data_IF_438613228354
#
_entry.id   IF_438613228354
#
_cell.length_a   1.000
_cell.length_b   1.000
_cell.length_c   1.000
_cell.angle_alpha   90.00
_cell.angle_beta   90.00
_cell.angle_gamma   90.00
#
_symmetry.space_group_name_H-M   'P 1'
#
loop_
_entity.id
_entity.type
_entity.pdbx_description
1 polymer ?
#
# COMPACT_ATOMS: atom_id res chain seq x y z
N UNK A 1 32.21 -15.74 -12.29
CA UNK A 1 31.03 -16.06 -10.90
C UNK A 1 29.90 -14.74 -11.10
N UNK A 2 28.78 -15.44 -11.67
CA UNK A 2 28.21 -16.91 -11.20
C UNK A 2 27.44 -16.38 -9.76
N UNK A 3 26.58 -15.05 -10.40
CA UNK A 3 25.10 -14.89 -9.65
C UNK A 3 24.15 -15.75 -9.82
N UNK A 4 23.90 -16.63 -9.07
CA UNK A 4 23.17 -17.74 -8.85
C UNK A 4 21.62 -16.95 -8.61
N UNK A 5 20.96 -16.77 -9.45
CA UNK A 5 19.30 -17.21 -9.35
C UNK A 5 19.17 -17.36 -8.61
N UNK A 6 18.35 -17.26 -7.45
CA UNK A 6 17.45 -17.19 -6.77
C UNK A 6 16.01 -16.59 -6.93
N UNK A 7 15.74 -15.99 -8.06
CA UNK A 7 14.48 -15.72 -7.85
C UNK A 7 13.42 -16.52 -7.03
N UNK A 8 13.09 -15.92 -6.21
CA UNK A 8 12.00 -16.37 -5.28
C UNK A 8 10.95 -16.29 -6.31
N UNK A 9 10.50 -17.79 -6.26
CA UNK A 9 9.00 -17.96 -6.74
C UNK A 9 8.25 -17.96 -5.86
N UNK A 10 7.45 -16.43 -5.96
CA UNK A 10 6.09 -16.15 -5.62
C UNK A 10 5.28 -17.09 -6.64
N UNK A 11 4.72 -17.89 -5.56
CA UNK A 11 3.90 -18.94 -6.07
C UNK A 11 2.75 -18.55 -6.55
N UNK A 12 1.93 -18.59 -8.41
CA UNK A 12 0.51 -18.07 -8.45
C UNK A 12 -0.21 -18.16 -6.80
N UNK A 13 -0.25 -19.05 -6.53
CA UNK A 13 -1.20 -18.86 -5.17
C UNK A 13 -1.21 -17.68 -4.36
N UNK A 14 -0.65 -16.77 -4.18
CA UNK A 14 -0.53 -16.08 -2.98
C UNK A 14 -1.87 -15.38 -2.88
N UNK A 15 -2.44 -14.84 -4.19
CA UNK A 15 -3.78 -13.98 -4.76
C UNK A 15 -5.11 -14.77 -3.61
N UNK A 16 -4.94 -16.14 -4.24
CA UNK A 16 -5.60 -17.33 -3.47
C UNK A 16 -5.78 -17.25 -1.67
N UNK A 17 -4.72 -17.42 -1.94
CA UNK A 17 -4.19 -17.58 -0.37
C UNK A 17 -4.92 -16.02 0.46
N UNK A 18 -4.57 -14.72 0.03
CA UNK A 18 -5.53 -13.69 0.78
C UNK A 18 -6.78 -14.06 0.35
N UNK A 19 -7.45 -14.32 -0.93
CA UNK A 19 -8.47 -13.90 -1.08
C UNK A 19 -9.54 -14.98 -0.20
N UNK A 20 -8.63 -16.08 0.56
CA UNK A 20 -9.52 -17.23 1.26
C UNK A 20 -9.33 -16.36 2.58
N UNK A 21 -7.90 -16.18 2.72
CA UNK A 21 -8.05 -15.25 4.33
C UNK A 21 -9.24 -14.04 4.78
N UNK A 22 -9.68 -13.19 3.87
CA UNK A 22 -10.07 -12.13 3.39
C UNK A 22 -11.39 -12.65 3.76
N UNK A 23 -12.18 -13.49 3.24
CA UNK A 23 -13.34 -14.48 3.32
C UNK A 23 -13.72 -14.83 4.31
N UNK A 24 -12.44 -15.28 5.19
CA UNK A 24 -12.88 -16.36 6.38
C UNK A 24 -13.05 -15.10 7.25
N UNK A 25 -12.18 -13.64 7.32
CA UNK A 25 -12.26 -12.75 8.28
C UNK A 25 -13.90 -12.11 8.18
N UNK A 26 -14.30 -12.09 6.81
CA UNK A 26 -15.30 -11.07 6.72
C UNK A 26 -16.43 -11.99 7.35
N UNK A 27 -16.29 -13.48 7.33
CA UNK A 27 -17.58 -14.03 7.89
C UNK A 27 -17.52 -13.66 9.61
N UNK A 28 -16.19 -13.99 10.41
CA UNK A 28 -16.31 -13.18 11.61
C UNK A 28 -16.95 -12.15 12.07
N UNK A 29 -16.33 -11.15 11.34
CA UNK A 29 -16.40 -9.83 11.62
C UNK A 29 -18.07 -8.85 11.64
N UNK A 30 -18.71 -9.97 10.56
CA UNK A 30 -19.71 -9.24 10.32
C UNK A 30 -19.50 -7.65 9.37
N UNK A 31 -20.17 -7.53 8.29
CA UNK A 31 -19.65 -6.39 7.81
C UNK A 31 -20.63 -4.93 8.08
N UNK A 32 -21.29 -4.96 8.31
CA UNK A 32 -22.10 -4.00 9.47
C UNK A 32 -21.95 -2.69 8.68
N UNK A 33 -21.48 -2.04 7.49
CA UNK A 33 -21.03 -0.48 7.59
C UNK A 33 -21.72 -0.53 6.21
N UNK A 34 -22.32 0.57 6.21
CA UNK A 34 -22.96 0.47 5.09
C UNK A 34 -22.22 1.03 3.71
N UNK A 35 -23.05 0.97 2.43
CA UNK A 35 -22.06 1.13 1.29
C UNK A 35 -21.81 3.19 1.14
N UNK A 36 -22.12 3.55 1.93
CA UNK A 36 -21.72 5.50 1.95
C UNK A 36 -20.37 5.11 2.42
N UNK A 37 -20.12 4.51 4.03
CA UNK A 37 -18.91 4.80 4.88
C UNK A 37 -17.88 3.90 4.05
N UNK A 38 -18.66 3.07 3.03
CA UNK A 38 -17.38 2.45 2.20
C UNK A 38 -16.86 3.39 1.32
N UNK A 39 -17.22 4.21 0.38
CA UNK A 39 -17.20 4.70 -0.31
C UNK A 39 -16.56 6.01 0.15
N UNK A 40 -16.97 6.81 1.23
CA UNK A 40 -16.18 7.80 1.52
C UNK A 40 -14.92 7.14 2.45
N UNK A 41 -14.69 6.11 3.01
CA UNK A 41 -13.23 5.63 3.34
C UNK A 41 -12.13 5.60 2.43
N UNK A 42 -12.93 4.75 1.36
CA UNK A 42 -12.21 4.21 0.32
C UNK A 42 -11.63 5.49 -0.86
N UNK A 43 -12.52 6.50 -0.90
CA UNK A 43 -12.26 7.39 -1.53
C UNK A 43 -11.55 8.69 -1.10
N UNK A 44 -11.75 9.11 0.38
CA UNK A 44 -11.36 9.94 1.56
C UNK A 44 -9.00 9.35 1.42
N UNK A 45 -9.19 7.74 1.65
CA UNK A 45 -8.26 7.61 1.83
C UNK A 45 -7.33 7.31 0.85
N UNK A 46 -8.04 6.91 -0.22
CA UNK A 46 -7.10 6.87 -1.59
C UNK A 46 -6.82 8.50 -2.35
N UNK A 47 -7.59 9.15 -2.39
CA UNK A 47 -6.77 10.10 -2.66
C UNK A 47 -5.77 11.08 -1.58
N UNK A 48 -5.91 10.99 -0.39
CA UNK A 48 -4.76 11.07 0.24
C UNK A 48 -3.27 10.10 0.11
N UNK A 49 -3.68 8.80 -0.22
CA UNK A 49 -2.59 7.86 -0.44
C UNK A 49 -1.77 8.38 -1.53
N UNK A 50 -2.89 8.85 -2.67
CA UNK A 50 -2.07 9.10 -4.05
C UNK A 50 -1.44 10.63 -3.81
N UNK A 51 -1.81 11.14 -3.14
CA UNK A 51 -1.05 12.35 -2.81
C UNK A 51 0.77 12.60 -2.26
N UNK A 52 0.38 11.63 -0.92
CA UNK A 52 1.85 11.46 -0.43
C UNK A 52 2.26 10.38 -1.86
N UNK A 53 1.97 9.59 -2.49
CA UNK A 53 2.87 8.45 -3.38
C UNK A 53 3.24 9.45 -4.56
N UNK A 54 2.78 10.51 -4.88
CA UNK A 54 3.32 11.61 -5.75
C UNK A 54 4.34 12.11 -5.17
N UNK A 55 4.16 13.29 -4.18
CA UNK A 55 5.16 13.47 -3.10
C UNK A 55 6.62 12.67 -3.06
N UNK A 56 6.34 11.39 -2.65
CA UNK A 56 7.01 10.43 -2.17
C UNK A 56 8.07 9.80 -3.47
N UNK A 57 7.38 10.13 -4.33
CA UNK A 57 7.89 9.50 -5.88
C UNK A 57 8.81 10.75 -6.38
N UNK A 58 8.48 12.30 -6.65
CA UNK A 58 9.11 13.26 -6.66
C UNK A 58 10.43 13.48 -6.23
N UNK A 59 9.99 13.78 -4.28
CA UNK A 59 11.16 13.54 -3.61
C UNK A 59 12.32 12.45 -3.60
N UNK A 60 12.19 11.20 -3.79
CA UNK A 60 12.88 9.44 -3.84
C UNK A 60 13.58 10.19 -5.01
N UNK A 61 13.11 10.36 -6.13
CA UNK A 61 13.16 10.68 -7.45
C UNK A 61 14.38 11.21 -7.80
N UNK A 62 14.42 12.69 -7.30
CA UNK A 62 15.33 14.10 -7.06
C UNK A 62 16.10 13.69 -6.16
N UNK A 63 16.25 12.99 -4.63
CA UNK A 63 16.97 12.98 -4.05
C UNK A 63 17.90 11.90 -4.74
N UNK A 64 17.61 10.76 -5.19
CA UNK A 64 18.28 9.86 -6.14
C UNK A 64 19.37 10.40 -7.19
N UNK A 65 18.89 11.49 -7.80
CA UNK A 65 19.25 12.19 -8.98
C UNK A 65 20.45 12.92 -8.46
N UNK A 66 20.25 13.42 -7.49
CA UNK A 66 21.45 14.11 -6.79
C UNK A 66 22.67 13.49 -6.06
N UNK A 67 22.28 12.55 -5.79
CA UNK A 67 23.50 11.03 -5.18
C UNK A 67 23.74 10.39 -6.50
N UNK A 68 23.19 10.92 -7.49
CA UNK A 68 24.09 10.10 -8.67
C UNK A 68 23.97 8.52 -8.65
N UNK A 69 22.94 7.96 -8.20
CA UNK A 69 22.58 7.09 -7.86
C UNK A 69 20.93 6.05 -8.98
N UNK A 70 20.75 5.31 -9.31
CA UNK A 70 20.00 4.65 -10.01
C UNK A 70 18.63 4.51 -9.86
N UNK A 71 17.86 5.06 -9.49
CA UNK A 71 16.80 5.64 -9.37
C UNK A 71 15.83 4.20 -9.59
N UNK A 72 16.36 3.46 -10.11
CA UNK A 72 15.42 2.04 -9.94
C UNK A 72 15.80 1.19 -8.41
N UNK A 73 17.01 1.56 -8.10
CA UNK A 73 17.51 0.71 -6.94
C UNK A 73 17.38 1.51 -5.89
N UNK A 74 16.80 2.64 -5.41
CA UNK A 74 16.81 3.28 -4.70
C UNK A 74 15.08 3.84 -4.40
N UNK A 75 14.94 4.44 -5.70
CA UNK A 75 12.87 5.22 -5.50
C UNK A 75 12.07 4.42 -5.33
N UNK A 76 12.67 2.50 -5.61
CA UNK A 76 11.44 1.98 -5.87
C UNK A 76 10.99 1.35 -4.80
N UNK A 77 12.11 0.65 -4.38
CA UNK A 77 12.18 0.79 -2.68
C UNK A 77 11.52 1.55 -1.80
N UNK A 78 12.04 2.24 -1.53
CA UNK A 78 11.69 3.88 -0.46
C UNK A 78 10.35 3.63 -0.77
N UNK A 79 9.81 4.30 -1.76
CA UNK A 79 8.55 5.01 -2.69
C UNK A 79 7.58 4.07 -2.26
N UNK A 80 7.58 2.62 -2.19
CA UNK A 80 6.79 1.54 -1.90
C UNK A 80 6.47 1.30 -0.93
N UNK A 81 7.73 1.49 0.51
CA UNK A 81 7.86 1.45 2.02
C UNK A 81 7.36 2.78 2.52
N UNK A 82 7.40 3.89 1.80
CA UNK A 82 6.51 4.93 2.67
C UNK A 82 5.51 4.88 2.46
N UNK A 83 4.73 4.57 0.82
CA UNK A 83 3.61 4.43 0.43
C UNK A 83 3.11 3.42 1.43
N UNK A 84 3.25 2.61 1.78
CA UNK A 84 2.65 1.29 2.09
C UNK A 84 2.30 2.00 3.95
N UNK A 85 3.54 1.93 4.82
CA UNK A 85 3.39 2.67 5.87
C UNK A 85 2.41 3.81 6.46
N UNK A 86 3.05 5.11 5.29
CA UNK A 86 1.80 5.88 5.33
C UNK A 86 0.21 5.73 5.22
N UNK A 87 -0.11 4.93 3.45
CA UNK A 87 -0.77 4.67 3.41
C UNK A 87 -1.87 3.35 4.16
N UNK A 88 -1.50 2.68 5.27
CA UNK A 88 -1.83 2.22 6.47
C UNK A 88 -2.44 3.26 7.47
N UNK A 89 -1.82 3.72 7.80
CA UNK A 89 -1.99 5.12 8.53
C UNK A 89 -3.07 6.00 8.21
N UNK A 90 -3.09 6.50 6.65
CA UNK A 90 -4.08 7.25 6.34
C UNK A 90 -5.56 6.42 6.51
N UNK A 91 -5.36 5.13 6.06
CA UNK A 91 -6.66 4.17 5.54
C UNK A 91 -6.90 4.37 7.13
N UNK A 92 -6.29 3.58 8.14
CA UNK A 92 -6.82 3.57 9.46
C UNK A 92 -7.12 4.39 10.12
N UNK A 93 -6.99 6.05 10.12
CA UNK A 93 -7.07 7.39 10.55
C UNK A 93 -8.83 7.98 10.27
N UNK A 94 -8.74 7.46 8.67
CA UNK A 94 -10.08 8.00 7.93
C UNK A 94 -11.21 6.66 8.17
N UNK A 95 -10.48 5.76 8.25
CA UNK A 95 -11.73 4.46 9.01
C UNK A 95 -12.32 4.82 10.16
N UNK A 96 -11.30 5.48 11.10
CA UNK A 96 -11.69 5.39 12.47
C UNK A 96 -12.43 6.75 12.93
N UNK A 97 -11.87 7.87 11.44
CA UNK A 97 -12.93 8.84 11.63
C UNK A 97 -14.37 9.01 11.33
N UNK A 98 -14.53 7.76 10.32
CA UNK A 98 -15.81 8.13 9.47
C UNK A 98 -16.79 6.78 10.49
N UNK A 99 -15.83 5.83 11.40
CA UNK A 99 -16.69 4.92 11.90
C UNK A 99 -16.72 4.97 13.57
N UNK A 100 -16.75 6.35 14.11
CA UNK A 100 -16.33 6.90 15.40
C UNK A 100 -17.49 8.16 15.76
N UNK A 101 -16.59 8.70 14.16
CA UNK A 101 -16.89 10.38 14.30
C UNK A 101 -18.75 10.67 14.06
#
# INVERSE_FOLDING_TARGET
MGQRRRGLRAGGNDLYTLAVGVWVIGQIVGTGLTLWQLVVISLGSGLAIAAVAVVASVVATYGSYRLGVDPDDTTIPIVTNVVDVFGMVIFLAVSRLVLVG
#
